data_IF_373968449848
#
_entry.id   IF_373968449848
#
_cell.length_a   1.000
_cell.length_b   1.000
_cell.length_c   1.000
_cell.angle_alpha   90.00
_cell.angle_beta   90.00
_cell.angle_gamma   90.00
#
_symmetry.space_group_name_H-M   'P 1'
#
loop_
_entity.id
_entity.type
_entity.pdbx_description
1 polymer ?
#
# COMPACT_ATOMS: atom_id res chain seq x y z
N UNK A 1 -3.62 16.23 -7.16
CA UNK A 1 -2.42 16.20 -8.23
C UNK A 1 -2.79 15.50 -9.34
N UNK A 2 -2.92 15.84 -10.83
CA UNK A 2 -3.40 15.36 -11.76
C UNK A 2 -2.24 15.11 -13.00
N UNK A 3 -1.87 13.95 -12.85
CA UNK A 3 -1.01 13.62 -14.07
C UNK A 3 -1.51 13.49 -15.54
N UNK A 4 -1.56 14.14 -16.31
CA UNK A 4 -1.96 14.29 -17.88
C UNK A 4 -2.90 14.32 -18.01
N UNK A 5 -3.88 15.33 -17.27
CA UNK A 5 -5.21 15.55 -17.32
C UNK A 5 -6.62 14.93 -16.81
N UNK A 6 -5.57 13.70 -15.76
CA UNK A 6 -6.30 12.68 -15.11
C UNK A 6 -6.54 13.66 -13.45
N UNK A 7 -7.59 13.98 -13.64
CA UNK A 7 -8.22 14.67 -11.98
C UNK A 7 -8.55 13.72 -10.93
N UNK A 8 -8.96 12.91 -12.01
CA UNK A 8 -9.77 11.62 -10.96
C UNK A 8 -9.16 10.18 -10.50
N UNK A 9 -8.46 9.94 -9.42
CA UNK A 9 -7.02 9.14 -8.79
C UNK A 9 -8.30 7.73 -8.58
N UNK A 10 -9.26 7.85 -9.21
CA UNK A 10 -10.45 6.30 -8.57
C UNK A 10 -10.13 5.04 -9.47
N UNK A 11 -9.59 5.23 -10.52
CA UNK A 11 -8.97 4.47 -11.82
C UNK A 11 -7.67 3.70 -11.16
N UNK A 12 -6.94 4.21 -10.39
CA UNK A 12 -5.59 3.83 -9.68
C UNK A 12 -5.64 3.19 -8.97
N UNK A 13 -6.53 3.65 -7.74
CA UNK A 13 -7.07 3.30 -6.73
C UNK A 13 -7.71 1.55 -7.24
N UNK A 14 -8.73 1.38 -8.46
CA UNK A 14 -9.03 0.17 -8.44
C UNK A 14 -8.31 -0.45 -8.76
N UNK A 15 -7.13 -0.01 -9.60
CA UNK A 15 -5.57 -0.93 -10.34
C UNK A 15 -5.00 -1.13 -8.58
N UNK A 16 -5.11 -0.88 -8.17
CA UNK A 16 -3.90 -0.83 -6.35
C UNK A 16 -4.46 -1.93 -5.75
N UNK A 17 -6.28 -1.91 -5.45
CA UNK A 17 -6.57 -2.83 -4.92
C UNK A 17 -7.19 -3.91 -5.78
N UNK A 18 -7.56 -4.04 -7.10
CA UNK A 18 -7.85 -5.20 -7.27
C UNK A 18 -6.55 -6.05 -8.01
N UNK A 19 -5.93 -5.65 -8.85
CA UNK A 19 -4.79 -5.75 -9.64
C UNK A 19 -3.33 -5.79 -8.87
N UNK A 20 -2.89 -5.22 -8.36
CA UNK A 20 -2.13 -4.88 -7.85
C UNK A 20 -2.16 -5.69 -6.23
N UNK A 21 -2.92 -5.68 -5.47
CA UNK A 21 -3.43 -6.34 -4.44
C UNK A 21 -3.83 -7.46 -4.63
N UNK A 22 -5.24 -7.82 -4.86
CA UNK A 22 -5.65 -9.26 -5.20
C UNK A 22 -4.84 -10.00 -6.18
N UNK A 23 -4.57 -9.74 -7.19
CA UNK A 23 -3.76 -10.13 -8.43
C UNK A 23 -2.63 -10.69 -7.89
N UNK A 24 -1.61 -9.88 -7.04
CA UNK A 24 -0.12 -10.49 -6.24
C UNK A 24 -0.70 -11.22 -5.61
N UNK A 25 -2.25 -11.22 -4.85
CA UNK A 25 -2.16 -12.65 -3.88
C UNK A 25 -2.18 -13.81 -4.37
N UNK A 26 -3.20 -13.52 -5.03
CA UNK A 26 -3.72 -15.04 -6.18
C UNK A 26 -2.25 -15.77 -6.50
N UNK A 27 -1.37 -14.87 -7.33
CA UNK A 27 -0.23 -15.25 -7.97
C UNK A 27 0.62 -15.65 -6.89
N UNK A 28 0.88 -15.40 -5.72
CA UNK A 28 1.51 -15.63 -4.54
C UNK A 28 1.03 -16.96 -4.18
N UNK A 29 -0.05 -17.41 -3.74
CA UNK A 29 -0.83 -18.74 -3.67
C UNK A 29 -0.31 -19.99 -4.42
N UNK A 30 0.04 -19.14 -6.09
CA UNK A 30 0.19 -20.30 -6.81
C UNK A 30 1.84 -20.64 -6.49
N UNK A 31 2.86 -19.79 -6.26
CA UNK A 31 4.22 -20.07 -5.89
C UNK A 31 4.04 -20.69 -4.66
N UNK A 32 3.76 -20.83 -3.52
CA UNK A 32 3.15 -22.06 -2.52
C UNK A 32 3.20 -23.36 -3.07
N UNK A 33 2.41 -23.33 -4.24
CA UNK A 33 1.97 -24.50 -4.98
C UNK A 33 3.26 -25.26 -5.21
N UNK A 34 3.58 -24.57 -6.27
CA UNK A 34 5.09 -24.90 -6.85
C UNK A 34 6.26 -24.84 -5.87
N UNK A 35 6.52 -24.89 -4.52
CA UNK A 35 7.25 -24.82 -3.40
C UNK A 35 8.13 -23.26 -3.36
N UNK A 36 8.09 -22.66 -4.25
CA UNK A 36 8.77 -21.22 -3.80
C UNK A 36 8.23 -20.42 -2.68
N UNK A 37 9.23 -20.64 -2.00
CA UNK A 37 8.47 -19.90 -0.54
C UNK A 37 9.01 -18.53 -0.30
N UNK A 38 10.36 -18.48 -1.34
CA UNK A 38 10.85 -16.49 -1.85
C UNK A 38 10.13 -16.06 -2.41
N UNK A 39 9.60 -16.32 -3.92
CA UNK A 39 8.67 -15.61 -4.28
C UNK A 39 7.34 -15.33 -3.83
N UNK A 40 6.86 -16.54 -2.62
CA UNK A 40 5.77 -16.53 -2.14
C UNK A 40 5.83 -14.89 -1.53
N UNK A 41 6.48 -15.06 -0.62
CA UNK A 41 6.69 -13.88 0.75
C UNK A 41 6.93 -12.39 -0.21
N UNK A 42 7.65 -12.44 -1.36
CA UNK A 42 8.12 -11.21 -1.91
C UNK A 42 6.67 -10.96 -2.60
N UNK A 43 6.06 -11.82 -3.48
CA UNK A 43 4.26 -11.47 -4.03
C UNK A 43 3.57 -11.01 -2.76
N UNK A 44 3.36 -11.63 -1.73
CA UNK A 44 2.26 -11.26 -0.48
C UNK A 44 2.60 -10.45 -0.37
N UNK A 45 4.10 -9.88 -0.10
CA UNK A 45 4.19 -8.04 0.45
C UNK A 45 3.96 -7.26 -0.49
N UNK A 46 4.69 -7.38 -1.55
CA UNK A 46 3.97 -6.63 -2.44
C UNK A 46 2.80 -6.00 -2.98
N UNK A 47 1.71 -7.54 -2.65
CA UNK A 47 0.01 -7.58 -3.27
C UNK A 47 -0.12 -6.63 -1.93
N UNK A 48 0.19 -6.93 -0.63
CA UNK A 48 -0.66 -6.07 0.91
C UNK A 48 -0.18 -4.82 0.76
N UNK A 49 1.11 -4.75 0.37
CA UNK A 49 1.72 -2.99 0.19
C UNK A 49 0.76 -2.16 -0.72
N UNK A 50 0.47 -2.66 -1.52
CA UNK A 50 -0.40 -1.79 -2.89
C UNK A 50 -1.62 -1.77 -2.69
N UNK A 51 -2.26 -3.13 -2.40
CA UNK A 51 -4.30 -2.78 -1.90
C UNK A 51 -3.60 -1.87 -0.30
N UNK A 52 -3.26 -2.20 0.24
CA UNK A 52 -3.19 -0.71 1.75
C UNK A 52 -2.73 0.53 1.10
N UNK A 53 -2.02 0.55 0.23
CA UNK A 53 -1.97 1.33 -0.74
C UNK A 53 -3.21 2.71 -1.12
N UNK A 54 -3.90 1.48 -1.76
CA UNK A 54 -4.82 1.71 -2.56
C UNK A 54 -5.98 2.13 -1.70
N UNK A 55 -6.51 1.04 -0.60
CA UNK A 55 -6.99 1.81 0.60
C UNK A 55 -7.06 3.27 0.92
N UNK A 56 -5.77 3.59 1.18
CA UNK A 56 -5.28 4.75 2.13
C UNK A 56 -5.87 6.22 0.82
N UNK A 57 -5.19 5.97 -0.51
CA UNK A 57 -5.96 6.85 -1.31
C UNK A 57 -7.11 6.90 -2.19
N UNK A 58 -8.07 5.80 -1.20
CA UNK A 58 -9.89 5.92 -1.70
C UNK A 58 -10.20 6.49 -1.16
N UNK A 59 -11.01 7.62 -1.85
CA UNK A 59 -11.81 8.61 -1.03
C UNK A 59 -12.91 7.96 0.29
N UNK A 60 -13.14 6.99 -0.55
CA UNK A 60 -14.53 6.56 0.52
C UNK A 60 -14.25 6.48 2.06
N UNK A 61 -13.18 5.75 1.84
CA UNK A 61 -12.33 5.40 3.43
C UNK A 61 -12.08 6.25 4.22
N UNK A 62 -12.34 7.67 3.83
CA UNK A 62 -12.57 9.26 4.58
C UNK A 62 -11.41 9.55 5.35
N UNK A 63 -10.27 8.30 4.96
CA UNK A 63 -8.51 8.41 5.59
C UNK A 63 -8.22 10.38 5.73
N UNK A 64 -8.31 10.50 4.21
CA UNK A 64 -8.01 12.20 4.24
C UNK A 64 -8.79 13.20 4.55
N UNK A 65 -9.86 12.64 5.07
CA UNK A 65 -11.08 13.47 5.49
C UNK A 65 -10.83 13.78 6.71
N UNK A 66 -10.59 12.57 7.55
CA UNK A 66 -10.11 12.27 9.02
C UNK A 66 -9.04 13.07 9.57
N UNK A 67 -8.27 13.83 8.85
CA UNK A 67 -7.13 14.47 9.01
C UNK A 67 -7.82 16.09 8.94
N UNK A 68 -8.72 16.64 8.98
CA UNK A 68 -9.78 18.15 9.27
C UNK A 68 -8.55 18.89 8.17
N UNK A 69 -8.36 18.81 7.05
CA UNK A 69 -7.08 19.44 6.89
C UNK A 69 -5.67 19.92 7.39
N UNK A 70 -5.22 19.16 8.34
CA UNK A 70 -3.89 18.63 9.01
C UNK A 70 -3.31 18.14 8.00
N UNK A 71 -2.62 18.52 7.06
CA UNK A 71 -1.96 18.36 5.88
C UNK A 71 -0.49 17.93 6.44
N UNK A 72 0.51 18.05 7.27
CA UNK A 72 1.21 18.01 7.89
C UNK A 72 1.51 17.01 8.88
N UNK A 73 0.32 16.63 9.22
CA UNK A 73 -0.07 14.64 10.38
C UNK A 73 -0.08 14.05 9.07
N UNK A 74 -0.66 14.32 8.33
CA UNK A 74 -1.11 13.39 6.82
C UNK A 74 0.20 13.16 6.26
N UNK A 75 1.27 13.87 5.73
CA UNK A 75 2.48 13.53 4.84
C UNK A 75 3.20 13.07 5.86
N UNK A 76 3.06 12.85 7.11
CA UNK A 76 4.13 12.34 8.43
C UNK A 76 3.80 11.04 8.32
N UNK A 77 2.49 10.65 8.40
CA UNK A 77 1.80 9.10 8.66
C UNK A 77 1.82 8.44 7.03
N UNK A 78 1.92 9.41 6.56
CA UNK A 78 1.82 8.48 4.95
C UNK A 78 3.02 8.26 4.50
N UNK A 79 3.93 9.16 5.16
CA UNK A 79 5.55 8.72 5.41
C UNK A 79 5.93 7.81 6.14
N UNK A 80 5.37 7.41 7.27
CA UNK A 80 5.53 6.37 8.15
C UNK A 80 4.93 5.13 7.45
N UNK A 81 3.99 5.27 6.50
CA UNK A 81 3.58 4.43 5.96
C UNK A 81 4.36 3.56 4.33
N UNK A 82 4.47 4.78 4.21
CA UNK A 82 5.98 4.03 2.89
C UNK A 82 7.35 3.63 3.32
N UNK A 83 7.74 4.01 4.95
CA UNK A 83 9.03 3.92 4.88
C UNK A 83 8.62 2.55 6.05
N UNK A 84 7.42 2.53 6.63
CA UNK A 84 7.62 1.99 7.96
C UNK A 84 7.53 -0.22 7.66
N UNK A 85 8.30 -0.67 6.61
CA UNK A 85 9.19 -1.61 7.06
C UNK A 85 10.15 -1.10 7.33
N UNK A 86 10.85 0.30 7.23
CA UNK A 86 11.86 0.71 8.03
C UNK A 86 12.14 0.89 9.47
N UNK A 87 10.91 1.51 9.81
CA UNK A 87 10.60 1.64 11.62
C UNK A 87 10.74 0.74 12.55
N UNK A 88 10.23 -0.22 12.54
CA UNK A 88 10.12 -1.46 12.79
C UNK A 88 12.01 -1.66 12.96
N UNK A 89 12.81 -1.94 12.10
CA UNK A 89 14.60 -1.91 12.65
C UNK A 89 14.55 -0.89 13.30
N UNK A 90 14.09 0.74 13.31
CA UNK A 90 14.66 1.67 14.21
C UNK A 90 14.52 1.58 15.61
N UNK A 91 13.41 1.37 16.27
CA UNK A 91 12.93 0.79 17.29
C UNK A 91 13.48 -0.02 18.36
N UNK A 92 14.25 -1.18 17.64
CA UNK A 92 14.83 -2.82 17.84
C UNK A 92 16.19 -1.96 18.06
N UNK A 93 16.64 -1.03 17.61
CA UNK A 93 18.01 -0.46 17.83
C UNK A 93 18.57 0.62 18.62
N UNK A 94 17.36 0.82 19.62
CA UNK A 94 17.47 1.77 20.26
C UNK A 94 17.28 1.32 21.80
N UNK A 95 17.00 -0.41 22.08
CA UNK A 95 17.05 -0.80 23.26
C UNK A 95 18.30 -1.83 23.36
#
# INVERSE_FOLDING_TARGET
>A
MGFRGVSNQSVFVANLCFLAGLGLLISAQWEMVRGNTFEYTILAAFGLYYGGYGVLILPSTGILESYQGDTAEYYNAFGIYQLGESYSYLKERTD
#
